data_IF_418150676162
#
_entry.id   IF_418150676162
#
_cell.length_a   1.000
_cell.length_b   1.000
_cell.length_c   1.000
_cell.angle_alpha   90.00
_cell.angle_beta   90.00
_cell.angle_gamma   90.00
#
_symmetry.space_group_name_H-M   'P 1'
#
loop_
_entity.id
_entity.type
_entity.pdbx_description
1 polymer ?
#
# COMPACT_ATOMS: atom_id res chain seq x y z
N UNK A 1 46.71 -15.14 -70.18
CA UNK A 1 45.74 -15.64 -69.53
C UNK A 1 45.61 -15.00 -67.60
N UNK A 2 44.39 -14.88 -67.30
CA UNK A 2 44.37 -14.41 -65.81
C UNK A 2 44.81 -13.24 -65.26
N UNK A 3 44.75 -12.64 -64.18
CA UNK A 3 44.05 -12.11 -63.17
C UNK A 3 45.16 -11.81 -62.02
N UNK A 4 45.82 -10.89 -61.48
CA UNK A 4 45.40 -9.74 -61.06
C UNK A 4 44.73 -9.62 -59.70
N UNK A 5 45.03 -9.34 -58.78
CA UNK A 5 44.17 -8.70 -57.44
C UNK A 5 43.91 -9.98 -56.12
N UNK A 6 44.72 -10.01 -55.49
CA UNK A 6 44.44 -10.45 -54.08
C UNK A 6 44.88 -9.66 -53.14
N UNK A 7 44.11 -8.83 -53.11
CA UNK A 7 44.52 -7.46 -51.69
C UNK A 7 43.10 -6.85 -51.64
N UNK A 8 42.66 -6.93 -50.16
CA UNK A 8 41.63 -6.46 -49.30
C UNK A 8 40.20 -6.99 -49.28
N UNK A 9 40.20 -8.19 -48.71
CA UNK A 9 39.16 -8.63 -48.24
C UNK A 9 39.32 -9.02 -46.68
N UNK A 10 39.86 -8.94 -46.13
CA UNK A 10 40.10 -9.15 -44.65
C UNK A 10 40.00 -7.90 -43.25
N UNK A 11 39.53 -6.53 -43.61
CA UNK A 11 39.39 -5.26 -42.59
C UNK A 11 38.19 -4.47 -42.45
N UNK A 12 37.24 -5.42 -42.84
CA UNK A 12 35.23 -4.62 -43.44
C UNK A 12 34.79 -5.55 -42.13
N UNK A 13 34.73 -6.22 -42.70
CA UNK A 13 33.55 -7.32 -42.03
C UNK A 13 34.06 -7.82 -40.11
N UNK A 14 35.48 -7.52 -39.65
CA UNK A 14 35.38 -7.46 -38.16
C UNK A 14 34.78 -6.29 -37.59
N UNK A 15 34.96 -5.10 -38.48
CA UNK A 15 34.58 -3.64 -37.57
C UNK A 15 33.29 -3.76 -37.56
N UNK A 16 32.40 -4.22 -38.34
CA UNK A 16 31.09 -4.41 -38.61
C UNK A 16 30.34 -5.05 -37.60
N UNK A 17 30.65 -6.01 -37.38
CA UNK A 17 30.43 -7.28 -36.13
C UNK A 17 30.78 -6.62 -34.89
N UNK A 18 31.35 -6.22 -34.66
CA UNK A 18 31.94 -5.11 -33.38
C UNK A 18 30.62 -4.42 -32.80
N UNK A 19 30.57 -3.29 -33.71
CA UNK A 19 29.35 -2.19 -33.91
C UNK A 19 28.16 -3.00 -33.84
N UNK A 20 28.04 -3.55 -34.79
CA UNK A 20 26.25 -4.86 -35.05
C UNK A 20 26.31 -5.11 -33.13
N UNK A 21 27.10 -6.04 -32.72
CA UNK A 21 27.11 -6.17 -30.78
C UNK A 21 27.21 -5.47 -30.07
N UNK A 22 27.39 -4.54 -30.06
CA UNK A 22 27.89 -3.30 -29.29
C UNK A 22 26.02 -2.53 -29.16
N UNK A 23 25.35 -2.51 -30.48
CA UNK A 23 24.56 -2.29 -30.43
C UNK A 23 22.98 -2.81 -29.65
N UNK A 24 23.31 -3.95 -29.55
CA UNK A 24 22.26 -4.97 -28.86
C UNK A 24 22.16 -4.98 -27.50
N UNK A 25 23.53 -4.29 -26.80
CA UNK A 25 23.23 -3.86 -25.72
C UNK A 25 22.64 -2.98 -25.12
N UNK A 26 22.46 -1.88 -25.77
CA UNK A 26 21.75 -0.53 -25.81
C UNK A 26 20.69 -0.40 -25.48
N UNK A 27 19.57 -1.66 -25.70
CA UNK A 27 18.30 -1.72 -25.96
C UNK A 27 17.88 -2.57 -24.98
N UNK A 28 18.66 -3.07 -23.91
CA UNK A 28 17.93 -4.17 -22.83
C UNK A 28 18.24 -3.25 -21.80
N UNK A 29 18.44 -2.25 -21.57
CA UNK A 29 19.28 -1.27 -20.35
C UNK A 29 17.68 -0.51 -20.31
N UNK A 30 16.54 -0.14 -20.82
CA UNK A 30 15.45 0.77 -21.20
C UNK A 30 14.12 0.10 -20.43
N UNK A 31 13.94 -0.70 -20.57
CA UNK A 31 12.38 -1.90 -20.37
C UNK A 31 12.68 -2.36 -18.57
N UNK A 32 13.21 -1.11 -17.81
CA UNK A 32 12.78 -1.06 -15.92
C UNK A 32 11.75 -0.15 -16.09
N UNK A 33 10.30 -0.93 -16.11
CA UNK A 33 8.94 -0.04 -16.05
C UNK A 33 9.42 -0.14 -14.37
N UNK A 34 9.11 1.18 -13.84
CA UNK A 34 9.11 0.89 -12.47
C UNK A 34 7.65 1.04 -11.98
N UNK A 35 7.11 0.08 -12.10
CA UNK A 35 5.90 -0.31 -10.98
C UNK A 35 5.65 0.69 -10.09
N UNK A 36 5.24 1.72 -9.87
CA UNK A 36 4.56 2.27 -9.04
C UNK A 36 3.66 1.49 -8.20
N UNK A 37 3.99 1.17 -6.72
CA UNK A 37 2.83 0.56 -6.51
C UNK A 37 1.92 1.57 -6.15
N UNK A 38 0.36 1.47 -7.03
CA UNK A 38 -1.10 2.48 -6.48
C UNK A 38 -0.55 2.19 -5.40
N UNK A 39 -0.45 3.41 -4.88
CA UNK A 39 -0.20 4.09 -3.25
C UNK A 39 -2.08 4.08 -3.57
N UNK A 40 -2.09 3.22 -2.24
CA UNK A 40 -3.83 2.87 -1.70
C UNK A 40 -4.39 4.22 -1.29
N UNK A 41 -5.21 4.46 -1.98
CA UNK A 41 -6.13 6.16 -1.64
C UNK A 41 -6.21 5.68 0.21
N UNK A 42 -5.63 6.56 0.95
CA UNK A 42 -6.78 5.73 2.06
C UNK A 42 -7.85 6.38 2.60
N UNK A 43 -8.75 5.52 2.82
CA UNK A 43 -10.57 5.96 3.21
C UNK A 43 -10.50 6.39 4.22
N UNK A 44 -10.93 7.51 4.56
CA UNK A 44 -11.60 7.94 5.72
C UNK A 44 -12.91 8.02 6.37
N UNK A 45 -13.47 7.98 7.65
CA UNK A 45 -14.45 8.53 7.99
C UNK A 45 -14.25 9.20 9.25
N UNK A 46 -14.73 10.32 9.37
CA UNK A 46 -14.43 11.47 10.87
C UNK A 46 -13.21 11.71 10.49
N UNK A 47 -12.11 11.37 11.01
CA UNK A 47 -11.19 11.14 11.46
C UNK A 47 -9.78 9.84 11.14
N UNK A 48 -10.76 8.65 11.24
CA UNK A 48 -10.04 7.46 11.46
C UNK A 48 -10.04 6.77 9.93
N UNK A 49 -8.94 6.68 9.41
CA UNK A 49 -8.22 6.14 8.43
C UNK A 49 -9.13 4.80 8.14
N UNK A 50 -9.11 4.25 6.86
CA UNK A 50 -10.19 3.31 6.97
C UNK A 50 -9.25 2.17 6.15
N UNK A 51 -9.09 0.81 6.42
CA UNK A 51 -7.91 0.24 5.72
C UNK A 51 -8.39 -0.62 4.39
N UNK A 52 -8.32 -0.72 3.27
CA UNK A 52 -8.71 -0.62 1.91
C UNK A 52 -9.61 -2.00 1.86
N UNK A 53 -9.02 -3.40 2.61
CA UNK A 53 -10.15 -4.59 3.05
C UNK A 53 -11.03 -4.24 3.85
N UNK A 54 -11.56 -3.32 4.41
CA UNK A 54 -12.82 -3.26 5.01
C UNK A 54 -13.75 -2.64 4.72
N UNK A 55 -14.68 -3.12 4.60
CA UNK A 55 -15.72 -2.79 3.90
C UNK A 55 -16.85 -2.08 5.26
N UNK A 56 -17.39 -0.99 5.43
CA UNK A 56 -18.21 -0.47 5.75
C UNK A 56 -19.50 -0.78 5.92
N UNK A 57 -20.55 -1.04 7.35
CA UNK A 57 -21.38 -1.90 7.56
C UNK A 57 -22.43 -0.24 7.72
N UNK A 58 -22.00 0.71 6.79
CA UNK A 58 -23.31 2.04 7.02
C UNK A 58 -23.84 1.99 7.91
N UNK A 59 -24.95 1.17 8.14
CA UNK A 59 -26.26 0.85 8.67
C UNK A 59 -26.21 0.80 10.12
N UNK A 60 -24.63 0.49 10.58
CA UNK A 60 -24.18 0.24 12.14
C UNK A 60 -23.28 1.66 12.93
N UNK A 61 -23.31 1.97 11.69
CA UNK A 61 -21.93 3.39 12.31
C UNK A 61 -22.87 4.65 12.64
N UNK A 62 -22.06 5.05 13.56
CA UNK A 62 -22.62 6.54 14.06
C UNK A 62 -21.74 7.14 14.47
N UNK A 63 -21.77 8.95 15.45
CA UNK A 63 -20.84 9.14 15.50
C UNK A 63 -21.71 10.83 16.46
N UNK A 64 -21.34 11.13 17.60
CA UNK A 64 -21.66 11.64 18.49
C UNK A 64 -21.00 12.70 18.96
N UNK A 65 -21.51 14.14 18.65
CA UNK A 65 -20.09 15.43 19.40
C UNK A 65 -20.79 16.12 20.34
N UNK A 66 -20.21 16.29 21.39
CA UNK A 66 -20.80 16.88 22.40
C UNK A 66 -19.08 17.40 23.20
N UNK A 67 -19.57 19.09 24.02
CA UNK A 67 -18.35 19.70 24.74
C UNK A 67 -16.86 18.46 25.65
N UNK A 68 -18.15 17.49 26.20
CA UNK A 68 -17.27 16.44 26.44
C UNK A 68 -16.09 15.24 25.93
N UNK A 69 -15.88 16.01 24.60
CA UNK A 69 -15.63 15.05 23.69
C UNK A 69 -16.74 14.27 22.92
N UNK A 70 -15.95 13.70 21.69
CA UNK A 70 -17.11 12.85 20.50
C UNK A 70 -16.87 11.20 20.88
N UNK A 71 -17.75 10.68 20.86
CA UNK A 71 -18.11 8.83 20.13
C UNK A 71 -18.20 8.72 18.67
N UNK A 72 -17.44 7.88 18.29
CA UNK A 72 -17.49 7.62 16.83
C UNK A 72 -17.31 5.97 16.94
N UNK A 73 -18.48 5.30 16.52
CA UNK A 73 -18.69 4.01 16.02
C UNK A 73 -18.63 3.30 14.53
N UNK A 74 -18.00 2.99 13.96
CA UNK A 74 -17.46 2.49 12.85
C UNK A 74 -17.14 0.90 12.81
N UNK A 75 -18.09 0.52 11.83
CA UNK A 75 -18.13 -1.24 11.64
C UNK A 75 -18.07 -1.80 10.35
N UNK A 76 -17.28 -2.87 10.31
CA UNK A 76 -16.64 -3.06 9.16
C UNK A 76 -16.84 -4.56 8.87
N UNK A 77 -16.76 -5.28 7.73
CA UNK A 77 -16.44 -6.79 7.46
C UNK A 77 -15.07 -6.92 6.45
N UNK A 78 -14.51 -8.30 6.83
CA UNK A 78 -13.58 -8.39 6.28
C UNK A 78 -13.06 -9.59 6.35
N UNK A 79 -12.47 -10.29 5.52
CA UNK A 79 -11.21 -11.59 5.38
C UNK A 79 -10.10 -11.51 6.09
N UNK A 80 -9.48 -10.58 6.54
CA UNK A 80 -8.48 -10.05 6.44
C UNK A 80 -7.94 -10.26 8.13
N UNK A 81 -6.48 -10.88 8.03
CA UNK A 81 -5.88 -11.13 9.15
C UNK A 81 -5.90 -10.22 10.13
N UNK A 82 -5.84 -10.25 11.84
CA UNK A 82 -5.85 -9.48 12.79
C UNK A 82 -4.34 -8.95 12.80
N UNK A 83 -3.23 -9.49 12.09
CA UNK A 83 -2.17 -9.02 12.53
C UNK A 83 -1.86 -8.23 11.12
N UNK A 84 -2.49 -8.17 9.65
CA UNK A 84 -2.59 -7.48 8.92
C UNK A 84 -3.46 -6.11 9.50
N UNK A 85 -4.69 -5.93 10.25
CA UNK A 85 -5.12 -5.04 10.35
C UNK A 85 -4.93 -4.33 11.22
N UNK A 86 -4.18 -4.54 12.28
CA UNK A 86 -3.68 -3.75 13.70
C UNK A 86 -2.41 -3.74 13.16
N UNK A 87 -1.31 -4.31 11.65
CA UNK A 87 -0.35 -3.76 11.44
C UNK A 87 -0.84 -2.41 10.79
N UNK A 88 -1.46 -2.01 10.09
CA UNK A 88 -2.21 -1.09 9.32
C UNK A 88 -2.94 0.35 10.39
N UNK A 89 -3.47 0.18 11.41
CA UNK A 89 -3.66 0.54 12.16
C UNK A 89 -2.65 1.11 12.64
N UNK A 90 -1.64 0.23 13.50
CA UNK A 90 -0.19 1.02 14.35
C UNK A 90 0.49 2.11 13.50
N UNK A 91 0.83 1.48 12.17
CA UNK A 91 1.02 2.69 11.17
C UNK A 91 0.24 3.74 11.27
N UNK A 92 -1.18 3.74 10.58
CA UNK A 92 -1.49 5.06 9.76
C UNK A 92 -2.06 5.83 11.18
N UNK A 93 -2.29 5.33 12.70
CA UNK A 93 -2.90 6.24 13.59
C UNK A 93 -1.23 6.65 14.42
N UNK A 94 -0.15 6.04 14.55
CA UNK A 94 0.90 6.39 14.69
C UNK A 94 1.75 7.88 13.61
N UNK A 95 1.22 8.31 12.50
CA UNK A 95 1.40 9.15 11.63
C UNK A 95 0.59 10.29 12.05
N UNK A 96 -0.72 10.22 12.94
CA UNK A 96 -1.83 10.83 13.10
C UNK A 96 -1.48 11.16 14.88
N UNK A 97 -0.71 11.09 15.18
CA UNK A 97 0.13 11.06 17.26
C UNK A 97 -0.74 10.79 17.89
N UNK A 98 -1.82 9.16 17.54
CA UNK A 98 -1.68 8.49 18.24
C UNK A 98 -0.40 7.46 18.96
N UNK A 99 -0.95 7.12 19.97
CA UNK A 99 0.12 6.12 20.70
C UNK A 99 -0.50 5.10 21.48
N UNK A 100 -0.16 3.66 20.74
CA UNK A 100 -0.32 2.62 21.80
C UNK A 100 -0.13 2.47 22.92
N UNK A 101 -1.42 1.91 23.86
CA UNK A 101 -1.22 1.94 25.33
C UNK A 101 -2.35 0.83 25.86
N UNK A 102 -1.92 -0.55 26.43
CA UNK A 102 -2.87 -1.20 27.47
C UNK A 102 -3.83 -1.61 26.18
N UNK A 103 -3.81 -2.31 25.40
CA UNK A 103 -4.86 -2.52 23.88
C UNK A 103 -5.54 -1.39 23.41
N UNK A 104 -5.41 -0.13 23.42
CA UNK A 104 -5.54 0.67 22.74
C UNK A 104 -4.68 2.12 22.32
N UNK A 105 -4.85 2.83 21.06
CA UNK A 105 -4.38 4.05 20.66
C UNK A 105 -4.85 5.34 21.65
N UNK A 106 -4.36 6.14 22.03
CA UNK A 106 -4.66 7.50 22.67
C UNK A 106 -4.37 8.76 22.22
N UNK A 107 -4.58 9.39 21.98
CA UNK A 107 -4.84 10.71 21.35
C UNK A 107 -5.22 11.79 22.13
N UNK A 108 -4.23 12.51 23.06
CA UNK A 108 -4.83 13.53 23.96
C UNK A 108 -6.02 12.85 24.93
N UNK A 109 -7.03 13.06 24.92
CA UNK A 109 -8.13 13.01 25.70
C UNK A 109 -9.19 11.59 25.11
N UNK A 110 -8.62 11.58 23.83
CA UNK A 110 -9.47 10.63 22.91
C UNK A 110 -8.64 8.82 23.20
N UNK A 111 -9.30 7.91 23.39
CA UNK A 111 -9.02 6.62 23.29
C UNK A 111 -9.55 6.45 22.19
N UNK A 112 -8.68 5.01 20.88
CA UNK A 112 -9.08 4.12 20.05
C UNK A 112 -9.01 2.66 20.17
N UNK A 113 -10.06 2.02 20.04
CA UNK A 113 -9.84 0.51 19.76
C UNK A 113 -10.54 -0.24 19.01
N UNK A 114 -9.72 -1.32 18.87
CA UNK A 114 -10.36 -1.93 17.47
C UNK A 114 -10.42 -3.23 18.68
N UNK A 115 -11.95 -3.99 17.81
CA UNK A 115 -12.39 -5.07 18.38
C UNK A 115 -12.56 -5.97 16.95
N UNK A 116 -12.23 -7.27 17.15
CA UNK A 116 -13.29 -8.29 16.23
C UNK A 116 -13.78 -9.05 16.82
N UNK A 117 -15.35 -9.72 16.17
CA UNK A 117 -16.02 -10.40 16.10
C UNK A 117 -16.04 -11.55 15.32
N UNK A 118 -16.09 -12.68 15.39
CA UNK A 118 -16.13 -13.64 14.36
C UNK A 118 -18.02 -14.24 13.94
N UNK A 119 -18.71 -14.19 13.14
CA UNK A 119 -20.19 -13.97 13.38
C UNK A 119 -20.67 -15.29 12.36
N UNK A 120 -21.75 -16.14 12.37
CA UNK A 120 -21.71 -16.68 10.64
C UNK A 120 -21.33 -16.20 9.40
N UNK A 121 -21.88 -14.70 9.27
CA UNK A 121 -21.58 -14.49 7.86
C UNK A 121 -20.04 -13.50 8.03
N UNK A 122 -19.35 -14.15 8.98
CA UNK A 122 -17.78 -13.05 8.23
C UNK A 122 -17.19 -12.51 9.57
N UNK A 123 -16.13 -12.01 9.64
CA UNK A 123 -15.76 -11.47 10.38
C UNK A 123 -15.89 -10.05 10.89
N UNK A 124 -16.91 -9.46 11.66
CA UNK A 124 -17.15 -7.94 11.80
C UNK A 124 -15.64 -6.98 12.67
N UNK A 125 -15.32 -5.82 12.13
CA UNK A 125 -14.50 -5.30 13.24
C UNK A 125 -15.14 -3.72 13.39
N UNK A 126 -14.61 -3.41 15.03
CA UNK A 126 -15.54 -2.43 14.89
C UNK A 126 -13.82 -1.43 15.68
N UNK A 127 -14.01 -0.62 15.10
CA UNK A 127 -13.27 0.84 15.57
C UNK A 127 -14.23 1.56 16.44
N UNK A 128 -13.75 2.23 16.86
CA UNK A 128 -14.80 3.05 18.69
C UNK A 128 -13.58 3.76 18.96
N UNK A 129 -14.05 4.90 18.73
CA UNK A 129 -13.30 6.51 19.81
C UNK A 129 -14.13 6.82 20.10
N UNK A 130 -13.33 7.32 21.56
CA UNK A 130 -14.33 7.85 22.62
C UNK A 130 -13.14 8.58 23.64
N UNK A 131 -13.94 9.61 24.56
CA UNK A 131 -12.99 10.54 25.57
C UNK A 131 -12.64 9.18 26.40
N UNK A 132 -11.21 9.13 27.22
CA UNK A 132 -11.48 8.74 28.40
C UNK A 132 -11.73 8.99 29.63
#
# INVERSE_FOLDING_TARGET
MRHLLVKKLFSGQVVAMLFLALSTWVAVGMASASMTPAQAETRWVSDVPIMDELEIIVDLGFSFDSPNGRIIGIFATSNADMSMVKGFYDKALQALGWAWQNDSWYRGSERLSLTRADTSFGSVWRLMVQPR
#
